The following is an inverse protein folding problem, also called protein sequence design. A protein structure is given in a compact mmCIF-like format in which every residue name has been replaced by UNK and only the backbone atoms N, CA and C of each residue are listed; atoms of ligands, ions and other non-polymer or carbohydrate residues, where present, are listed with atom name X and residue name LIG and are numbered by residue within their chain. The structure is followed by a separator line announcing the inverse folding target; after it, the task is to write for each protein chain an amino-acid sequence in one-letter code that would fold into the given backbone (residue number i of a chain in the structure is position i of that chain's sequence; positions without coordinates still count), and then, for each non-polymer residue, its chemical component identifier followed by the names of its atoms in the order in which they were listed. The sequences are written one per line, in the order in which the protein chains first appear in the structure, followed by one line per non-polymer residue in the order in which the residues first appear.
data_IF_093344656716
#
_entry.id   IF_093344656716
#
_cell.length_a   1.000
_cell.length_b   1.000
_cell.length_c   1.000
_cell.angle_alpha   90.00
_cell.angle_beta   90.00
_cell.angle_gamma   90.00
#
_symmetry.space_group_name_H-M   'P 1'
#
loop_
_entity.id
_entity.type
_entity.pdbx_description
1 polymer ?
#
# COMPACT_ATOMS: atom_id res chain seq x y z
N UNK A 1 41.72 33.87 -12.50
CA UNK A 1 40.60 33.17 -12.45
C UNK A 1 39.27 33.28 -11.06
N UNK A 2 38.43 33.91 -11.21
CA UNK A 2 38.03 34.29 -9.94
C UNK A 2 36.33 33.16 -10.04
N UNK A 3 36.39 32.48 -8.96
CA UNK A 3 35.44 31.45 -8.90
C UNK A 3 34.25 32.61 -7.92
N UNK A 4 33.27 32.57 -8.66
CA UNK A 4 31.97 33.12 -8.00
C UNK A 4 31.13 31.86 -7.72
N UNK A 5 31.09 32.04 -6.38
CA UNK A 5 30.36 30.73 -5.01
C UNK A 5 29.04 31.01 -5.94
N UNK A 6 28.12 30.65 -6.48
CA UNK A 6 27.01 30.98 -6.58
C UNK A 6 26.22 30.91 -5.35
N UNK A 7 25.56 32.11 -4.87
CA UNK A 7 24.68 32.67 -4.38
C UNK A 7 23.76 31.56 -4.03
N UNK A 8 23.46 30.36 -3.70
CA UNK A 8 22.01 29.70 -3.63
C UNK A 8 20.97 30.69 -1.97
N UNK A 9 20.18 31.42 -2.99
CA UNK A 9 19.17 31.90 -2.39
C UNK A 9 18.88 30.61 -1.75
N UNK A 10 18.39 30.84 0.01
CA UNK A 10 17.92 30.45 0.64
C UNK A 10 16.38 29.98 -0.19
N UNK A 11 16.07 28.61 -0.63
CA UNK A 11 14.97 28.20 -0.96
C UNK A 11 14.24 28.20 -0.36
N UNK A 12 13.12 29.46 -0.02
CA UNK A 12 12.12 29.56 0.43
C UNK A 12 10.85 28.86 -0.08
N UNK A 13 10.75 27.82 0.94
CA UNK A 13 10.13 26.75 0.73
C UNK A 13 10.71 25.12 1.04
N UNK A 14 12.59 25.35 1.45
CA UNK A 14 12.77 23.94 1.60
C UNK A 14 12.34 23.45 3.26
N UNK A 15 12.90 22.30 2.87
CA UNK A 15 12.67 21.46 4.44
C UNK A 15 13.46 21.63 5.20
N UNK A 16 13.46 22.39 6.37
CA UNK A 16 14.24 22.17 7.71
C UNK A 16 14.56 21.14 7.77
N UNK A 17 15.80 21.12 8.84
CA UNK A 17 16.77 19.81 9.14
C UNK A 17 15.25 19.51 9.83
N UNK A 18 14.89 19.94 10.84
CA UNK A 18 14.45 19.27 12.10
C UNK A 18 12.65 18.90 11.69
N UNK A 19 12.54 19.34 10.53
CA UNK A 19 11.16 18.76 9.89
C UNK A 19 11.21 17.56 8.84
N UNK A 20 12.71 17.41 8.37
CA UNK A 20 12.91 15.97 7.85
C UNK A 20 13.49 15.11 9.20
N UNK A 21 14.00 15.30 9.92
CA UNK A 21 14.80 14.81 10.98
C UNK A 21 12.80 13.77 11.89
N UNK A 22 11.97 14.78 11.98
CA UNK A 22 10.44 14.30 12.72
C UNK A 22 10.13 13.10 11.68
N UNK A 23 9.75 13.35 10.12
CA UNK A 23 9.28 13.11 9.40
C UNK A 23 10.42 11.11 9.22
N UNK A 24 11.39 11.87 9.09
CA UNK A 24 12.24 10.35 9.12
C UNK A 24 11.99 9.54 10.18
N UNK A 25 12.13 10.22 11.92
CA UNK A 25 11.90 9.14 12.70
C UNK A 25 10.68 8.65 12.58
N UNK A 26 9.44 9.40 12.67
CA UNK A 26 8.04 8.98 12.73
C UNK A 26 7.84 8.07 11.86
N UNK A 27 7.97 8.07 10.80
CA UNK A 27 7.80 7.31 9.50
C UNK A 27 8.61 6.60 9.42
N UNK A 28 9.44 6.13 9.94
CA UNK A 28 10.97 5.27 9.40
C UNK A 28 11.52 5.38 8.38
N UNK A 29 11.80 6.64 7.78
CA UNK A 29 12.83 6.89 6.12
C UNK A 29 13.47 6.08 6.46
N UNK A 30 14.02 5.24 5.65
CA UNK A 30 15.46 4.36 4.89
C UNK A 30 15.16 2.95 5.70
N UNK A 31 14.30 2.87 6.64
CA UNK A 31 14.16 1.70 7.30
C UNK A 31 13.58 0.76 6.50
N UNK A 32 13.68 -0.79 6.16
CA UNK A 32 12.97 -1.93 5.26
C UNK A 32 13.42 -1.48 3.73
N UNK A 33 14.52 -0.23 3.33
CA UNK A 33 14.76 -0.29 2.02
C UNK A 33 13.92 0.87 0.93
N UNK A 34 12.78 1.44 1.64
CA UNK A 34 12.11 2.64 1.42
C UNK A 34 12.67 3.99 0.75
N UNK A 35 12.76 4.11 -0.02
CA UNK A 35 13.59 5.58 -1.07
C UNK A 35 12.29 6.39 -0.82
N UNK A 36 13.03 7.82 -0.95
CA UNK A 36 12.50 8.69 -0.68
C UNK A 36 13.25 10.54 -1.13
N UNK A 37 13.00 10.93 -1.32
CA UNK A 37 13.13 12.03 -2.31
C UNK A 37 12.27 13.50 -1.42
N UNK A 38 12.96 14.92 -1.71
CA UNK A 38 12.38 15.79 -1.88
C UNK A 38 12.46 16.52 -2.87
N UNK A 39 11.11 17.53 -3.10
CA UNK A 39 11.16 18.48 -4.12
C UNK A 39 10.27 19.45 -3.52
N UNK A 40 10.17 20.27 -4.71
CA UNK A 40 9.66 21.71 -4.77
C UNK A 40 7.46 21.83 -5.10
N UNK A 41 6.59 22.29 -4.72
CA UNK A 41 5.62 22.17 -5.74
C UNK A 41 5.82 23.63 -6.71
N UNK A 42 5.04 23.26 -7.60
CA UNK A 42 5.03 24.67 -8.91
C UNK A 42 4.71 25.80 -7.52
N UNK A 43 4.12 25.81 -7.15
CA UNK A 43 3.91 26.79 -5.85
C UNK A 43 5.24 27.66 -4.90
N UNK A 44 6.13 26.47 -5.01
CA UNK A 44 6.81 26.57 -4.24
C UNK A 44 7.43 26.24 -3.25
N UNK A 45 6.71 25.21 -2.09
CA UNK A 45 6.30 24.37 -1.62
C UNK A 45 7.14 23.01 -0.90
N UNK A 46 7.47 22.84 -0.09
CA UNK A 46 8.17 22.12 0.54
C UNK A 46 7.63 20.48 0.10
N UNK A 47 7.60 19.79 -0.62
CA UNK A 47 7.09 18.29 -0.86
C UNK A 47 8.62 17.13 -0.71
N UNK A 48 7.65 16.07 0.16
CA UNK A 48 8.55 15.31 0.15
C UNK A 48 7.53 13.59 -0.47
N UNK A 49 8.14 12.66 -0.88
CA UNK A 49 7.91 11.64 -1.95
C UNK A 49 8.45 10.33 -0.65
N UNK A 50 7.56 9.57 -0.73
CA UNK A 50 7.78 8.05 -0.22
C UNK A 50 7.26 7.40 -1.29
N UNK A 51 8.92 7.11 -2.23
CA UNK A 51 8.51 6.01 -3.09
C UNK A 51 7.94 4.62 -2.60
N UNK A 52 7.48 3.36 -3.52
CA UNK A 52 7.08 2.25 -3.68
C UNK A 52 8.54 1.76 -3.82
N UNK A 53 8.20 0.25 -3.84
CA UNK A 53 9.40 -0.95 -4.30
C UNK A 53 9.57 -0.44 -5.34
N UNK A 54 11.24 -1.31 -5.57
CA UNK A 54 11.56 -1.36 -7.02
C UNK A 54 10.58 -2.23 -8.10
N UNK A 55 10.17 -1.86 -9.48
CA UNK A 55 11.08 -1.47 -10.23
C UNK A 55 10.33 0.10 -10.52
N UNK A 56 9.03 0.02 -10.03
CA UNK A 56 8.11 1.05 -10.71
C UNK A 56 8.18 2.56 -9.82
N UNK A 57 8.80 2.34 -8.65
CA UNK A 57 9.35 3.24 -7.42
C UNK A 57 8.17 4.66 -7.35
N UNK A 58 7.01 4.31 -7.73
CA UNK A 58 5.88 5.19 -7.65
C UNK A 58 5.70 5.90 -6.47
N UNK A 59 5.58 6.81 -6.46
CA UNK A 59 4.85 7.53 -5.06
C UNK A 59 3.91 6.68 -4.42
N UNK A 60 3.75 6.27 -3.26
CA UNK A 60 2.60 5.62 -2.66
C UNK A 60 2.36 6.60 -1.65
N UNK A 61 3.41 7.61 -0.96
CA UNK A 61 2.55 9.05 -0.05
C UNK A 61 3.81 9.90 -0.39
N UNK A 62 2.45 11.10 -0.37
CA UNK A 62 3.36 12.83 -0.07
C UNK A 62 3.11 13.39 0.55
N UNK A 63 3.97 13.94 1.54
CA UNK A 63 3.96 15.12 2.51
C UNK A 63 4.22 16.87 1.82
N UNK A 64 3.45 17.54 2.05
CA UNK A 64 3.62 18.54 1.13
C UNK A 64 3.22 19.71 2.21
N UNK A 65 3.89 20.54 2.61
CA UNK A 65 4.23 21.98 3.47
C UNK A 65 3.57 23.35 2.67
N UNK A 66 2.43 23.28 2.73
CA UNK A 66 1.51 24.64 1.69
C UNK A 66 1.07 25.32 2.95
N UNK A 67 1.53 26.45 2.77
CA UNK A 67 0.78 27.64 3.85
C UNK A 67 0.76 27.49 5.14
N UNK A 68 1.76 26.82 5.49
CA UNK A 68 2.36 26.23 7.09
C UNK A 68 1.58 25.17 7.75
N UNK A 69 0.77 24.51 6.40
CA UNK A 69 -0.17 23.25 7.06
C UNK A 69 0.49 22.22 6.20
N UNK A 70 0.56 21.32 6.87
CA UNK A 70 0.82 19.58 5.84
C UNK A 70 0.08 18.97 5.88
N UNK A 71 0.27 18.73 4.40
CA UNK A 71 -0.76 17.98 4.04
C UNK A 71 -0.17 16.38 3.19
N UNK A 72 -0.96 15.42 3.90
CA UNK A 72 -0.74 13.95 3.35
C UNK A 72 -1.45 13.68 2.04
N UNK A 73 -0.98 13.10 1.02
CA UNK A 73 -1.63 12.39 0.19
C UNK A 73 -1.12 11.33 -0.77
N UNK A 74 -1.59 10.62 -0.62
CA UNK A 74 -1.62 9.12 -1.81
C UNK A 74 -0.87 9.47 -3.13
N UNK A 75 -0.34 8.19 -3.55
CA UNK A 75 0.23 8.48 -5.06
C UNK A 75 -0.36 9.02 -5.87
N UNK A 76 -2.19 8.91 -5.58
CA UNK A 76 -2.86 9.12 -6.81
C UNK A 76 -3.46 10.72 -6.76
N UNK A 77 -2.70 11.75 -5.62
CA UNK A 77 -3.20 12.85 -5.12
C UNK A 77 -4.56 13.12 -4.95
N UNK A 78 -4.83 11.99 -4.00
CA UNK A 78 -6.09 11.95 -2.90
C UNK A 78 -5.50 12.53 -1.30
N UNK A 79 -6.44 13.84 -1.11
CA UNK A 79 -5.48 14.30 0.21
C UNK A 79 -5.90 12.77 1.47
N UNK A 80 -5.59 12.62 2.06
CA UNK A 80 -5.44 11.43 3.85
C UNK A 80 -5.23 12.43 4.49
N UNK A 81 -4.84 13.19 4.87
CA UNK A 81 -5.05 13.74 6.13
C UNK A 81 -4.22 15.46 5.75
N UNK A 82 -4.74 16.38 6.74
CA UNK A 82 -4.21 17.41 6.77
C UNK A 82 -3.79 18.08 8.09
N UNK A 83 -2.53 18.75 8.95
CA UNK A 83 -2.70 19.66 9.68
C UNK A 83 -1.68 20.34 10.19
N UNK A 84 -1.56 21.53 10.94
CA UNK A 84 -0.50 22.26 11.52
C UNK A 84 1.10 21.28 12.01
N UNK A 85 0.75 20.49 12.13
CA UNK A 85 1.68 19.44 13.29
C UNK A 85 1.58 18.04 12.29
N UNK A 86 3.72 18.64 12.07
CA UNK A 86 4.09 17.85 11.37
C UNK A 86 3.95 16.54 12.03
N UNK A 87 4.02 16.32 13.58
CA UNK A 87 4.08 14.93 14.13
C UNK A 87 2.91 14.04 14.06
N UNK A 88 1.68 14.69 13.84
CA UNK A 88 0.84 14.47 13.08
C UNK A 88 0.55 13.93 12.40
N UNK A 89 0.94 14.40 11.32
CA UNK A 89 0.78 14.01 9.69
C UNK A 89 1.69 13.01 9.40
N UNK A 90 2.67 13.11 10.37
CA UNK A 90 3.89 11.72 9.76
C UNK A 90 3.33 10.20 10.81
N UNK A 91 2.75 10.89 11.77
CA UNK A 91 1.89 9.51 12.52
C UNK A 91 0.67 8.84 11.32
N UNK A 92 0.39 9.49 11.03
CA UNK A 92 -0.99 8.99 9.55
C UNK A 92 0.06 8.49 8.53
N UNK A 93 0.96 9.32 8.49
CA UNK A 93 1.13 8.82 6.89
C UNK A 93 2.16 7.25 7.58
N UNK A 94 2.80 6.53 9.10
CA UNK A 94 3.31 5.66 9.23
C UNK A 94 1.92 4.51 8.85
N UNK A 95 0.65 5.38 9.65
CA UNK A 95 -0.60 3.77 9.59
C UNK A 95 -1.13 3.96 8.01
N UNK A 96 -0.95 4.80 7.31
CA UNK A 96 -1.40 4.71 5.93
C UNK A 96 -0.07 3.59 5.12
N UNK A 97 0.96 3.80 6.13
CA UNK A 97 1.81 2.50 5.23
C UNK A 97 1.62 1.03 5.66
N UNK A 98 0.78 1.27 6.83
CA UNK A 98 0.80 0.03 7.46
C UNK A 98 0.02 -1.02 7.32
N UNK A 99 -1.17 0.02 6.36
CA UNK A 99 -3.05 -0.04 5.63
C UNK A 99 -2.70 -0.87 4.39
N UNK A 100 -1.49 -0.83 3.16
CA UNK A 100 -1.49 -1.21 2.53
C UNK A 100 -1.15 -2.75 2.17
N UNK A 101 -1.87 -3.44 2.50
CA UNK A 101 -1.74 -4.98 2.51
C UNK A 101 -2.69 -5.63 1.54
N UNK A 102 -2.52 -5.12 0.67
CA UNK A 102 -3.08 -5.62 -0.67
C UNK A 102 -2.70 -6.75 -1.48
N UNK A 103 -1.39 -7.19 -1.00
CA UNK A 103 -0.61 -8.77 -1.15
C UNK A 103 -1.31 -9.47 -0.48
N UNK A 104 -1.95 -9.42 1.13
CA UNK A 104 -2.13 -10.32 2.09
C UNK A 104 -4.01 -10.64 1.50
N UNK A 105 -4.77 -9.55 1.03
CA UNK A 105 -5.77 -9.60 0.38
C UNK A 105 -5.75 -10.57 -1.02
N UNK A 106 -4.74 -10.46 -1.84
CA UNK A 106 -4.09 -11.20 -2.89
C UNK A 106 -4.53 -12.94 -2.92
N UNK A 107 -3.51 -13.27 -1.57
CA UNK A 107 -3.03 -14.32 -0.98
C UNK A 107 -4.56 -14.86 -0.44
N UNK A 108 -5.16 -14.11 0.61
CA UNK A 108 -6.32 -15.13 0.67
C UNK A 108 -7.29 -15.22 -0.49
N UNK A 109 -7.15 -14.31 -1.49
CA UNK A 109 -8.51 -14.64 -2.82
C UNK A 109 -8.06 -15.78 -3.23
N UNK A 110 -6.21 -15.77 -3.32
CA UNK A 110 -5.70 -16.98 -4.13
C UNK A 110 -5.91 -18.64 -3.25
N UNK A 111 -5.90 -18.89 -1.73
CA UNK A 111 -6.07 -19.74 -1.24
C UNK A 111 -7.77 -19.58 -1.46
N UNK A 112 -8.85 -18.99 -1.26
CA UNK A 112 -10.04 -19.17 -1.58
C UNK A 112 -10.30 -19.74 -2.89
N UNK A 113 -9.64 -19.53 -4.16
CA UNK A 113 -9.92 -19.80 -5.35
C UNK A 113 -9.17 -21.43 -5.04
N UNK A 114 -8.30 -21.80 -4.74
CA UNK A 114 -7.66 -23.30 -4.16
C UNK A 114 -8.75 -24.19 -3.60
N UNK A 115 -9.19 -23.61 -2.54
CA UNK A 115 -10.01 -24.49 -1.83
C UNK A 115 -11.61 -24.74 -2.78
N UNK A 116 -12.21 -23.89 -3.26
CA UNK A 116 -13.46 -23.42 -4.11
C UNK A 116 -12.78 -25.14 -5.02
N UNK A 117 -11.70 -24.40 -6.21
CA UNK A 117 -11.21 -25.98 -7.14
C UNK A 117 -11.55 -27.44 -6.60
N UNK A 118 -10.71 -27.52 -5.01
CA UNK A 118 -11.06 -29.10 -4.41
C UNK A 118 -11.73 -28.71 -4.47
N UNK A 119 -12.44 -28.33 -3.98
CA UNK A 119 -13.85 -28.55 -3.74
C UNK A 119 -15.17 -29.10 -5.12
N UNK A 120 -14.91 -28.44 -6.03
CA UNK A 120 -15.72 -28.53 -7.22
C UNK A 120 -14.87 -30.02 -7.71
N UNK A 121 -13.95 -30.21 -7.77
CA UNK A 121 -13.31 -31.34 -8.59
C UNK A 121 -13.23 -32.64 -7.46
N UNK A 122 -13.33 -32.84 -6.48
CA UNK A 122 -14.25 -33.58 -5.28
C UNK A 122 -15.22 -34.63 -5.28
N UNK A 123 -16.08 -32.86 -5.14
CA UNK A 123 -17.58 -33.49 -4.89
C UNK A 123 -17.98 -33.67 -6.19
N UNK A 124 -18.21 -33.04 -7.26
CA UNK A 124 -18.59 -33.20 -8.53
C UNK A 124 -18.77 -35.30 -8.96
N UNK A 125 -17.42 -35.67 -8.49
CA UNK A 125 -17.01 -36.77 -9.26
C UNK A 125 -17.62 -37.78 -7.86
N UNK A 126 -17.59 -37.69 -6.28
CA UNK A 126 -18.08 -38.02 -5.26
C UNK A 126 -19.69 -38.07 -5.35
N UNK A 127 -20.14 -37.13 -5.58
CA UNK A 127 -21.94 -37.44 -5.88
C UNK A 127 -22.44 -38.02 -7.55
N UNK A 128 -21.27 -37.89 -8.40
CA UNK A 128 -21.79 -39.12 -9.86
C UNK A 128 -21.31 -40.70 -9.75
N UNK A 129 -20.27 -40.53 -8.56
CA UNK A 129 -20.38 -42.19 -8.28
C UNK A 129 -21.36 -42.61 -7.43
N UNK A 130 -21.26 -41.84 -6.62
CA UNK A 130 -22.75 -42.01 -5.06
C UNK A 130 -23.73 -42.30 -6.19
N UNK A 131 -23.94 -41.38 -7.40
CA UNK A 131 -25.45 -42.02 -7.87
C UNK A 131 -25.54 -43.02 -8.86
N UNK A 132 -24.35 -43.58 -9.32
CA UNK A 132 -24.14 -44.81 -10.13
C UNK A 132 -24.38 -45.91 -9.12
N UNK A 133 -23.95 -45.58 -7.93
CA UNK A 133 -23.66 -46.74 -6.59
C UNK A 133 -25.58 -47.41 -6.31
N UNK A 134 -26.13 -46.30 -5.97
CA UNK A 134 -27.39 -46.42 -5.67
C UNK A 134 -28.13 -47.00 -7.11
N UNK A 135 -27.84 -46.48 -8.05
CA UNK A 135 -28.54 -47.12 -9.26
C UNK A 135 -28.52 -48.89 -9.12
N UNK A 136 -27.25 -48.91 -9.18
CA UNK A 136 -26.62 -50.58 -8.59
C UNK A 136 -27.55 -51.69 -7.39
N UNK A 137 -27.76 -50.55 -6.55
CA UNK A 137 -28.43 -50.77 -5.02
C UNK A 137 -30.26 -50.62 -5.28
N UNK A 138 -30.79 -50.24 -6.11
CA UNK A 138 -32.27 -49.43 -6.75
C UNK A 138 -32.81 -50.75 -6.73
N UNK A 139 -32.00 -51.73 -7.49
CA UNK A 139 -33.01 -52.97 -8.21
C UNK A 139 -33.03 -54.28 -6.92
N UNK A 140 -31.76 -53.98 -5.66
CA UNK A 140 -32.07 -54.97 -4.58
C UNK A 140 -32.81 -54.57 -3.40
N UNK A 141 -33.01 -53.15 -3.59
CA UNK A 141 -34.10 -52.65 -2.22
C UNK A 141 -35.37 -52.94 -2.85
N UNK A 142 -35.66 -52.52 -3.83
CA UNK A 142 -37.25 -52.76 -4.65
C UNK A 142 -37.38 -54.66 -4.48
N UNK A 143 -36.95 -55.41 -4.46
CA UNK A 143 -36.73 -56.80 -3.99
C UNK A 143 -37.47 -57.13 -2.55
N UNK A 144 -37.11 -56.14 -1.71
CA UNK A 144 -37.82 -56.33 -0.01
C UNK A 144 -39.18 -55.23 0.25
N UNK A 145 -39.73 -55.10 -1.08
CA UNK A 145 -40.83 -53.98 -0.88
C UNK A 145 -42.23 -55.12 -1.04
#
# INVERSE_FOLDING_TARGET
MNVIAFQRKPLQGAWSETELATLADTINLGHRGREWETGITENGDAQLYLLGPQPEQACELCVSRVDGQYILEDGTGRLLFEHRSLPLVAAHARTALRGTRWWLVARIVMVWCTIRHMLHDEIEPLMTEGEELLVHFAPQLAAFV
#
